data_IF_209116164337
#
_entry.id   IF_209116164337
#
_cell.length_a   1.000
_cell.length_b   1.000
_cell.length_c   1.000
_cell.angle_alpha   90.00
_cell.angle_beta   90.00
_cell.angle_gamma   90.00
#
_symmetry.space_group_name_H-M   'P 1'
#
loop_
_entity.id
_entity.type
_entity.pdbx_description
1 polymer ?
#
# COMPACT_ATOMS: atom_id res chain seq x y z
N UNK A 1 38.97 -60.83 40.45
CA UNK A 1 39.71 -61.72 39.94
C UNK A 1 38.95 -61.48 38.61
N UNK A 2 39.28 -61.41 37.59
CA UNK A 2 40.57 -61.57 36.03
C UNK A 2 39.53 -62.25 35.41
N UNK A 3 40.47 -61.62 34.39
CA UNK A 3 39.94 -62.15 32.77
C UNK A 3 39.57 -61.04 31.66
N UNK A 4 40.44 -60.49 30.74
CA UNK A 4 41.26 -60.50 30.39
C UNK A 4 40.72 -60.25 28.30
N UNK A 5 40.96 -58.86 28.12
CA UNK A 5 41.51 -58.32 26.73
C UNK A 5 41.23 -58.86 25.79
N UNK A 6 40.54 -58.04 24.88
CA UNK A 6 41.26 -57.70 23.38
C UNK A 6 40.58 -57.00 22.51
N UNK A 7 41.41 -55.59 22.54
CA UNK A 7 41.05 -55.18 21.70
C UNK A 7 41.76 -55.93 20.12
N UNK A 8 40.75 -55.06 19.29
CA UNK A 8 41.37 -55.93 17.88
C UNK A 8 41.02 -54.67 17.14
N UNK A 9 41.44 -54.17 16.75
CA UNK A 9 42.52 -52.94 15.55
C UNK A 9 42.16 -53.49 14.17
N UNK A 10 40.95 -52.49 13.77
CA UNK A 10 40.65 -53.07 12.17
C UNK A 10 40.58 -51.85 11.14
N UNK A 11 41.86 -52.62 10.97
CA UNK A 11 42.50 -51.37 9.75
C UNK A 11 41.84 -50.64 8.25
N UNK A 12 41.91 -48.97 8.30
CA UNK A 12 41.53 -48.59 7.35
C UNK A 12 42.28 -49.18 5.53
N UNK A 13 41.08 -50.34 5.15
CA UNK A 13 41.70 -50.55 3.60
C UNK A 13 40.84 -48.86 2.41
N UNK A 14 42.15 -48.35 2.54
CA UNK A 14 41.96 -47.40 1.48
C UNK A 14 41.29 -47.72 0.57
N UNK A 15 40.12 -47.70 -0.54
CA UNK A 15 39.99 -47.95 -1.34
C UNK A 15 40.71 -46.99 -2.19
N UNK A 16 41.75 -47.57 -3.60
CA UNK A 16 42.47 -46.71 -4.45
C UNK A 16 40.79 -45.97 -5.60
N UNK A 17 40.52 -44.94 -4.91
CA UNK A 17 39.76 -44.56 -6.25
C UNK A 17 40.63 -44.87 -7.88
N UNK A 18 39.67 -45.97 -8.56
CA UNK A 18 39.79 -45.74 -10.05
C UNK A 18 39.42 -44.71 -10.36
N UNK A 19 41.23 -43.86 -10.98
CA UNK A 19 40.85 -42.67 -12.06
C UNK A 19 40.57 -42.94 -13.46
N UNK A 20 38.92 -42.62 -13.23
CA UNK A 20 38.57 -41.79 -14.72
C UNK A 20 39.04 -41.25 -15.58
N UNK A 21 39.98 -41.87 -16.39
CA UNK A 21 40.44 -41.43 -17.34
C UNK A 21 39.59 -40.96 -18.43
N UNK A 22 39.31 -40.06 -18.41
CA UNK A 22 37.73 -39.16 -19.30
C UNK A 22 39.18 -38.47 -20.71
N UNK A 23 39.17 -38.96 -21.80
CA UNK A 23 39.40 -38.51 -23.41
C UNK A 23 39.37 -37.35 -23.05
N UNK A 24 40.60 -36.67 -23.82
CA UNK A 24 40.50 -35.31 -24.07
C UNK A 24 39.33 -34.85 -24.74
N UNK A 25 39.36 -35.77 -25.96
CA UNK A 25 37.91 -35.32 -26.83
C UNK A 25 36.47 -35.09 -25.83
N UNK A 26 36.37 -36.57 -24.98
CA UNK A 26 34.97 -36.54 -24.39
C UNK A 26 35.39 -35.07 -23.05
N UNK A 27 36.16 -34.68 -22.85
CA UNK A 27 36.29 -33.27 -21.63
C UNK A 27 35.91 -32.26 -22.95
N UNK A 28 36.53 -32.08 -24.14
CA UNK A 28 35.96 -31.11 -24.46
C UNK A 28 34.49 -30.84 -25.34
N UNK A 29 34.11 -32.16 -25.61
CA UNK A 29 32.59 -31.99 -25.40
C UNK A 29 31.84 -32.04 -24.30
N UNK A 30 32.09 -32.42 -22.58
CA UNK A 30 31.58 -31.87 -22.13
C UNK A 30 31.59 -30.49 -21.84
N UNK A 31 32.77 -29.93 -21.98
CA UNK A 31 32.85 -28.47 -21.87
C UNK A 31 32.20 -27.63 -22.58
N UNK A 32 31.94 -28.38 -23.87
CA UNK A 32 31.17 -27.63 -25.19
C UNK A 32 29.59 -27.79 -25.17
N UNK A 33 29.15 -28.99 -23.91
CA UNK A 33 27.90 -29.23 -23.25
C UNK A 33 27.72 -28.56 -22.23
N UNK A 34 28.90 -28.06 -21.72
CA UNK A 34 28.08 -27.28 -20.18
C UNK A 34 28.24 -26.08 -20.90
N UNK A 35 28.58 -24.78 -21.62
CA UNK A 35 28.82 -23.78 -22.34
C UNK A 35 27.56 -23.42 -23.35
N UNK A 36 27.34 -24.56 -23.64
CA UNK A 36 25.30 -24.43 -24.53
C UNK A 36 24.21 -24.95 -23.76
N UNK A 37 24.90 -25.34 -22.05
CA UNK A 37 23.70 -25.69 -20.83
C UNK A 37 24.25 -23.35 -20.52
N UNK A 38 24.45 -23.03 -21.10
CA UNK A 38 23.59 -21.40 -20.16
C UNK A 38 23.07 -21.62 -19.60
N UNK A 39 22.36 -22.57 -18.04
CA UNK A 39 21.15 -22.15 -17.62
C UNK A 39 20.74 -21.04 -17.78
N UNK A 40 19.80 -20.97 -18.41
CA UNK A 40 18.95 -19.78 -19.14
C UNK A 40 18.26 -19.95 -17.05
N UNK A 41 18.71 -19.40 -16.60
CA UNK A 41 18.05 -19.35 -14.78
C UNK A 41 16.40 -17.94 -15.70
N UNK A 42 15.36 -18.87 -15.81
CA UNK A 42 13.97 -18.17 -15.80
C UNK A 42 13.53 -17.62 -14.67
N UNK A 43 14.38 -16.46 -14.59
CA UNK A 43 13.43 -15.50 -13.30
C UNK A 43 12.60 -15.87 -13.85
N UNK A 44 11.44 -15.74 -13.07
CA UNK A 44 10.16 -15.74 -12.79
C UNK A 44 9.89 -14.04 -12.98
N UNK A 45 10.45 -13.26 -13.76
CA UNK A 45 9.85 -11.81 -13.56
C UNK A 45 8.58 -11.79 -14.47
N UNK A 46 7.70 -11.86 -13.46
CA UNK A 46 6.31 -11.76 -13.72
C UNK A 46 5.81 -9.87 -14.43
N UNK A 47 5.43 -10.50 -15.82
CA UNK A 47 5.55 -8.91 -16.82
C UNK A 47 4.79 -8.07 -15.73
N UNK A 48 5.52 -6.41 -15.47
CA UNK A 48 4.45 -5.90 -15.20
C UNK A 48 2.92 -5.21 -15.74
N UNK A 49 2.14 -5.46 -14.83
CA UNK A 49 1.09 -4.95 -15.35
C UNK A 49 0.93 -3.82 -16.62
N UNK A 50 0.05 -4.05 -17.39
CA UNK A 50 -0.24 -2.83 -18.19
C UNK A 50 -0.59 -1.73 -17.84
N UNK A 51 -0.53 -0.71 -18.85
CA UNK A 51 -0.69 0.71 -18.50
C UNK A 51 -2.40 0.87 -18.26
N UNK A 52 -3.07 1.49 -17.17
CA UNK A 52 -3.63 1.63 -16.49
C UNK A 52 -5.18 2.17 -18.37
N UNK A 53 -6.35 1.60 -17.71
CA UNK A 53 -6.97 2.04 -19.09
C UNK A 53 -7.67 3.39 -18.38
N UNK A 54 -8.13 3.97 -19.32
CA UNK A 54 -8.89 5.26 -18.53
C UNK A 54 -10.40 5.32 -18.34
N UNK A 55 -11.25 4.04 -18.86
CA UNK A 55 -12.43 3.58 -17.74
C UNK A 55 -12.12 2.05 -17.36
N UNK A 56 -12.51 1.49 -16.19
CA UNK A 56 -12.51 -0.42 -15.93
C UNK A 56 -13.27 -0.38 -14.50
N UNK A 57 -13.45 -1.57 -14.81
CA UNK A 57 -13.69 -1.93 -13.40
C UNK A 57 -12.91 -3.44 -12.89
N UNK A 58 -12.93 -3.50 -11.23
CA UNK A 58 -11.77 -4.51 -10.91
C UNK A 58 -12.29 -4.93 -9.33
N UNK A 59 -12.40 -6.15 -9.35
CA UNK A 59 -12.37 -6.50 -8.33
C UNK A 59 -11.30 -6.30 -7.29
N UNK A 60 -10.97 -5.95 -6.09
CA UNK A 60 -10.78 -6.06 -5.08
C UNK A 60 -10.18 -7.17 -4.43
N UNK A 61 -9.27 -8.41 -4.46
CA UNK A 61 -8.83 -9.60 -3.37
C UNK A 61 -8.17 -9.09 -2.03
N UNK A 62 -7.50 -8.17 -2.84
CA UNK A 62 -6.35 -7.35 -1.32
C UNK A 62 -7.65 -7.06 -0.30
N UNK A 63 -8.51 -6.58 -0.44
CA UNK A 63 -9.61 -5.74 0.43
C UNK A 63 -10.82 -7.09 1.03
N UNK A 64 -10.91 -7.10 2.42
CA UNK A 64 -12.08 -7.97 3.31
C UNK A 64 -12.77 -7.06 4.06
N UNK A 65 -13.92 -7.59 3.79
CA UNK A 65 -15.28 -7.18 5.27
C UNK A 65 -15.09 -7.32 6.05
N UNK A 66 -15.70 -6.71 7.35
CA UNK A 66 -15.61 -7.20 8.58
C UNK A 66 -17.36 -6.38 8.56
N UNK A 67 -18.45 -7.21 9.04
CA UNK A 67 -19.70 -6.91 9.70
C UNK A 67 -19.53 -6.55 11.07
N UNK A 68 -19.85 -5.45 11.45
CA UNK A 68 -20.33 -5.08 12.88
C UNK A 68 -21.72 -4.52 12.76
N UNK A 69 -22.22 -5.36 14.00
CA UNK A 69 -23.80 -5.36 13.83
C UNK A 69 -24.51 -5.73 15.31
N UNK A 70 -25.38 -4.31 15.60
CA UNK A 70 -26.09 -3.91 16.60
C UNK A 70 -25.98 -2.76 17.19
N UNK A 71 -26.98 -2.82 18.49
CA UNK A 71 -27.05 -1.12 19.25
C UNK A 71 -25.74 -0.31 19.74
N UNK A 72 -25.13 -1.04 19.80
CA UNK A 72 -24.23 0.04 20.39
C UNK A 72 -22.66 0.00 19.61
N UNK A 73 -23.07 -0.84 17.79
CA UNK A 73 -21.84 -0.57 16.89
C UNK A 73 -21.48 0.76 16.64
N UNK A 74 -22.69 1.44 16.36
CA UNK A 74 -22.33 3.35 15.72
C UNK A 74 -21.55 4.05 17.05
N UNK A 75 -22.20 3.95 18.24
CA UNK A 75 -21.12 4.18 19.65
C UNK A 75 -19.96 3.94 19.89
N UNK A 76 -19.49 2.51 19.35
CA UNK A 76 -18.45 1.77 19.94
C UNK A 76 -17.74 2.23 18.13
N UNK A 77 -17.58 2.23 17.34
CA UNK A 77 -17.02 2.91 16.17
C UNK A 77 -16.63 4.40 16.28
N UNK A 78 -17.68 5.07 16.57
CA UNK A 78 -17.22 6.60 17.33
C UNK A 78 -16.56 6.58 17.75
N UNK A 79 -16.05 6.27 18.87
CA UNK A 79 -15.08 6.15 20.01
C UNK A 79 -13.97 5.64 19.40
N UNK A 80 -13.65 5.17 18.00
CA UNK A 80 -12.54 4.09 17.73
C UNK A 80 -11.76 4.47 16.41
N UNK A 81 -12.35 5.13 15.65
CA UNK A 81 -12.36 5.66 14.28
C UNK A 81 -11.61 7.36 13.72
N UNK A 82 -11.36 7.63 13.00
CA UNK A 82 -10.81 9.00 13.05
C UNK A 82 -11.96 9.71 12.69
N UNK A 83 -12.51 8.91 11.44
CA UNK A 83 -13.84 9.97 11.11
C UNK A 83 -15.23 9.86 11.78
N UNK A 84 -16.13 10.89 11.20
CA UNK A 84 -17.47 11.09 11.81
C UNK A 84 -18.62 10.06 11.61
N UNK A 85 -18.98 8.85 12.01
CA UNK A 85 -20.15 7.69 11.55
C UNK A 85 -21.47 8.59 11.18
N UNK A 86 -21.79 9.98 11.97
CA UNK A 86 -22.60 11.11 11.33
C UNK A 86 -21.73 11.72 9.81
N UNK A 87 -22.63 12.09 8.97
CA UNK A 87 -22.81 13.16 7.91
C UNK A 87 -22.17 14.06 8.22
N UNK A 88 -21.97 15.35 7.94
CA UNK A 88 -21.71 16.56 8.36
C UNK A 88 -22.83 17.24 8.73
N UNK A 89 -23.98 17.28 8.33
CA UNK A 89 -25.20 17.58 8.55
C UNK A 89 -25.98 17.03 9.68
N UNK A 90 -24.95 15.99 10.64
CA UNK A 90 -25.57 15.35 11.47
C UNK A 90 -26.83 13.92 11.21
N UNK A 91 -27.26 13.95 9.86
CA UNK A 91 -27.51 12.74 9.51
C UNK A 91 -26.66 11.42 9.05
N UNK A 92 -27.46 10.26 9.25
CA UNK A 92 -27.04 9.01 9.51
C UNK A 92 -26.67 8.93 7.39
N UNK A 93 -25.45 8.00 7.67
CA UNK A 93 -24.66 8.22 6.26
C UNK A 93 -25.32 7.16 5.02
N UNK A 94 -25.54 7.59 4.42
CA UNK A 94 -25.81 6.36 2.83
C UNK A 94 -24.54 5.84 2.53
N UNK A 95 -23.61 6.26 2.16
CA UNK A 95 -22.55 5.86 1.52
C UNK A 95 -21.41 5.48 2.40
N UNK A 96 -20.30 4.85 1.74
CA UNK A 96 -18.83 4.84 2.50
C UNK A 96 -18.10 5.69 2.67
N UNK A 97 -17.34 5.67 3.90
CA UNK A 97 -16.35 6.77 4.18
C UNK A 97 -14.90 6.40 4.46
N UNK A 98 -13.94 7.35 3.72
CA UNK A 98 -12.58 6.38 4.40
C UNK A 98 -12.37 6.99 5.85
N UNK A 99 -11.71 6.14 6.30
CA UNK A 99 -11.13 6.33 8.25
C UNK A 99 -10.14 5.64 8.53
N UNK A 100 -9.62 5.35 9.67
CA UNK A 100 -8.47 4.70 10.19
C UNK A 100 -8.71 4.24 11.14
N UNK A 101 -8.34 3.55 11.89
CA UNK A 101 -7.93 3.05 13.28
C UNK A 101 -6.83 3.17 13.62
N UNK A 102 -6.56 4.29 14.95
CA UNK A 102 -5.35 4.40 15.81
C UNK A 102 -4.65 3.24 17.13
N UNK A 103 -3.30 3.24 17.22
CA UNK A 103 -3.22 3.01 18.59
C UNK A 103 -3.40 3.80 19.56
N UNK A 104 -3.66 4.19 21.29
CA UNK A 104 -3.23 5.09 21.87
C UNK A 104 -2.34 6.43 21.65
N UNK A 105 -1.38 6.06 21.13
CA UNK A 105 -0.29 6.73 20.66
C UNK A 105 -0.77 8.40 19.49
N UNK A 106 -1.88 7.50 18.81
CA UNK A 106 -2.42 8.24 17.43
C UNK A 106 -1.46 7.76 15.89
N UNK A 107 -0.97 6.22 16.00
CA UNK A 107 -0.31 6.18 14.89
C UNK A 107 -1.03 4.94 14.60
N UNK A 108 -1.32 5.22 12.89
CA UNK A 108 -2.42 4.06 12.13
C UNK A 108 -2.00 2.56 12.16
N UNK A 109 -2.95 2.14 12.74
CA UNK A 109 -3.35 0.48 12.99
C UNK A 109 -4.21 0.02 11.71
N UNK A 110 -4.46 0.62 10.86
CA UNK A 110 -5.86 0.17 9.93
C UNK A 110 -6.45 1.34 9.13
N UNK A 111 -5.92 1.28 7.91
CA UNK A 111 -6.72 2.60 6.66
C UNK A 111 -8.12 1.35 6.70
N UNK A 112 -9.10 2.15 6.55
CA UNK A 112 -10.48 1.28 6.48
C UNK A 112 -11.30 2.52 5.45
N UNK A 113 -12.07 1.86 4.83
CA UNK A 113 -13.45 1.79 4.37
C UNK A 113 -15.12 1.72 5.49
N UNK A 114 -15.33 2.86 6.05
CA UNK A 114 -16.74 2.19 6.93
C UNK A 114 -18.14 2.14 5.86
N UNK A 115 -19.22 1.48 5.72
CA UNK A 115 -20.21 1.34 5.09
C UNK A 115 -21.29 0.97 5.74
N UNK A 116 -22.48 1.86 5.73
CA UNK A 116 -23.71 1.69 6.81
C UNK A 116 -24.40 -0.05 5.60
N UNK A 117 -24.17 -0.89 6.26
CA UNK A 117 -24.79 -2.10 5.93
C UNK A 117 -26.61 -1.90 5.16
N UNK A 118 -26.65 -0.92 4.48
CA UNK A 118 -28.01 -0.80 4.14
C UNK A 118 -28.87 -2.35 3.80
N UNK A 119 -28.17 -2.65 2.63
CA UNK A 119 -28.33 -4.33 1.88
C UNK A 119 -28.75 -5.34 2.99
N UNK A 120 -28.05 -5.40 4.34
CA UNK A 120 -27.50 -6.20 4.98
C UNK A 120 -26.76 -7.73 4.47
N UNK A 121 -25.69 -7.06 4.11
CA UNK A 121 -24.68 -8.39 3.63
C UNK A 121 -23.87 -8.77 4.28
N UNK A 122 -24.09 -8.39 6.02
CA UNK A 122 -23.36 -8.65 6.83
C UNK A 122 -24.43 -9.96 7.79
N UNK A 123 -25.22 -10.00 6.90
CA UNK A 123 -26.50 -11.53 7.28
C UNK A 123 -26.58 -10.87 8.94
N UNK A 124 -26.91 -10.16 9.08
CA UNK A 124 -27.83 -9.38 10.32
C UNK A 124 -28.70 -8.73 9.70
N UNK A 125 -29.65 -9.04 9.31
CA UNK A 125 -30.77 -8.53 9.15
C UNK A 125 -31.63 -8.38 10.04
N UNK A 126 -31.70 -8.98 11.13
CA UNK A 126 -32.59 -8.96 12.89
C UNK A 126 -31.83 -8.07 12.99
N UNK A 127 -31.09 -7.37 13.44
CA UNK A 127 -30.70 -5.99 13.20
C UNK A 127 -31.61 -4.88 13.05
N UNK A 128 -31.27 -4.10 13.78
CA UNK A 128 -32.30 -2.33 13.37
C UNK A 128 -31.69 -1.96 12.21
N UNK A 129 -32.43 -0.97 11.34
CA UNK A 129 -31.53 -0.42 10.22
C UNK A 129 -30.71 0.73 11.01
N UNK A 130 -29.41 0.79 10.06
CA UNK A 130 -28.65 2.50 10.95
C UNK A 130 -27.96 1.69 12.26
N UNK A 131 -27.82 0.12 12.83
CA UNK A 131 -27.19 -0.68 13.95
C UNK A 131 -26.17 -1.67 13.19
N UNK A 132 -25.87 -1.26 11.83
CA UNK A 132 -24.98 -2.10 10.95
C UNK A 132 -24.23 -1.68 9.73
N UNK A 133 -22.86 -2.36 9.81
CA UNK A 133 -21.69 -1.57 9.54
C UNK A 133 -21.11 -2.51 8.90
N UNK A 134 -20.54 -2.80 7.85
CA UNK A 134 -19.10 -3.40 6.94
C UNK A 134 -18.03 -2.51 6.95
N UNK A 135 -16.87 -2.92 7.20
CA UNK A 135 -15.34 -2.10 7.57
C UNK A 135 -14.75 -2.81 6.57
N UNK A 136 -14.62 -2.59 5.36
CA UNK A 136 -13.33 -2.90 4.54
C UNK A 136 -11.95 -2.70 5.27
N UNK A 137 -10.91 -3.24 4.46
CA UNK A 137 -9.83 -3.68 5.77
C UNK A 137 -8.91 -4.47 4.54
N UNK A 138 -7.68 -4.10 4.84
CA UNK A 138 -6.10 -4.76 3.86
C UNK A 138 -6.89 -6.56 4.65
N UNK A 139 -6.78 -7.36 3.57
CA UNK A 139 -7.02 -8.69 3.54
C UNK A 139 -5.76 -9.67 4.75
N UNK A 140 -4.84 -9.09 4.85
CA UNK A 140 -3.47 -9.66 5.57
C UNK A 140 -3.92 -9.10 6.87
N UNK A 141 -4.54 -8.20 7.26
CA UNK A 141 -4.84 -7.26 8.56
C UNK A 141 -6.42 -7.96 8.95
N UNK A 142 -7.57 -7.83 7.80
CA UNK A 142 -8.73 -8.16 8.51
C UNK A 142 -9.20 -8.70 9.82
N UNK A 143 -8.47 -10.23 9.42
CA UNK A 143 -9.02 -11.06 10.82
C UNK A 143 -8.22 -10.13 12.12
N UNK A 144 -6.83 -9.76 11.99
CA UNK A 144 -6.06 -9.18 13.31
C UNK A 144 -7.36 -7.81 14.06
N UNK A 145 -7.67 -7.26 12.96
CA UNK A 145 -8.76 -5.90 12.80
C UNK A 145 -9.74 -6.71 13.91
N UNK A 146 -10.67 -7.79 13.37
CA UNK A 146 -12.08 -8.26 13.88
C UNK A 146 -11.44 -9.05 15.05
N UNK A 147 -10.65 -9.69 15.50
CA UNK A 147 -10.19 -9.68 16.40
C UNK A 147 -9.73 -8.42 17.78
N UNK A 148 -9.14 -7.14 17.29
CA UNK A 148 -8.83 -6.25 17.59
C UNK A 148 -10.07 -5.60 18.11
N UNK A 149 -10.95 -5.47 17.28
CA UNK A 149 -12.51 -4.84 17.71
C UNK A 149 -13.25 -5.82 18.58
N UNK A 150 -13.32 -6.82 18.73
CA UNK A 150 -13.66 -7.86 19.83
C UNK A 150 -13.25 -8.15 20.99
N UNK A 151 -11.94 -7.51 21.16
CA UNK A 151 -11.31 -7.85 22.71
C UNK A 151 -12.00 -6.13 23.25
N UNK A 152 -11.96 -5.16 21.98
CA UNK A 152 -12.11 -3.68 22.53
C UNK A 152 -13.93 -3.65 23.02
N UNK A 153 -14.53 -4.45 22.14
CA UNK A 153 -15.89 -4.25 22.17
C UNK A 153 -16.57 -4.32 23.91
N UNK A 154 -15.99 -5.07 25.02
CA UNK A 154 -16.61 -5.48 26.26
C UNK A 154 -17.52 -5.69 26.26
N UNK A 155 -18.51 -4.74 27.51
CA UNK A 155 -19.83 -4.69 27.39
C UNK A 155 -21.00 -4.25 25.93
N UNK A 156 -20.54 -3.82 25.19
CA UNK A 156 -20.94 -3.07 24.25
C UNK A 156 -21.90 -4.29 23.01
N UNK A 157 -23.30 -4.40 22.99
CA UNK A 157 -24.11 -5.25 22.33
C UNK A 157 -24.09 -4.92 20.76
N UNK A 158 -23.17 -5.81 20.06
CA UNK A 158 -22.94 -5.95 18.24
C UNK A 158 -21.75 -7.25 18.16
N UNK A 159 -22.26 -7.59 17.09
CA UNK A 159 -21.96 -8.76 17.02
C UNK A 159 -20.40 -7.95 15.69
N UNK A 160 -19.70 -8.95 15.84
CA UNK A 160 -18.54 -9.02 14.82
C UNK A 160 -17.66 -10.23 13.86
N UNK A 161 -18.12 -10.08 12.54
CA UNK A 161 -18.42 -11.18 11.83
C UNK A 161 -17.05 -11.03 10.57
N UNK A 162 -16.12 -11.66 10.54
CA UNK A 162 -15.20 -11.55 9.28
C UNK A 162 -16.15 -12.28 7.89
N UNK A 163 -16.55 -11.80 7.19
CA UNK A 163 -17.15 -12.28 5.50
C UNK A 163 -16.30 -13.41 5.44
N UNK A 164 -16.19 -14.25 4.46
CA UNK A 164 -15.91 -15.14 3.72
C UNK A 164 -16.09 -14.51 2.54
N UNK A 165 -15.15 -14.81 1.30
CA UNK A 165 -14.41 -14.71 0.53
C UNK A 165 -15.72 -14.40 -0.81
N UNK A 166 -16.63 -15.33 -0.63
CA UNK A 166 -17.44 -15.32 -1.33
C UNK A 166 -19.16 -14.45 -0.79
N UNK A 167 -19.52 -14.81 0.19
CA UNK A 167 -19.89 -13.74 0.71
C UNK A 167 -20.30 -11.95 0.15
N UNK A 168 -19.42 -12.01 0.10
CA UNK A 168 -19.30 -10.32 -0.49
C UNK A 168 -17.80 -10.08 -1.35
N UNK A 169 -18.01 -8.81 -2.21
CA UNK A 169 -16.75 -8.83 -2.90
C UNK A 169 -17.33 -6.94 -3.02
N UNK A 170 -15.68 -6.38 -2.89
CA UNK A 170 -15.00 -5.06 -2.65
C UNK A 170 -14.70 -4.76 -4.31
N UNK A 171 -15.71 -4.09 -5.12
CA UNK A 171 -15.26 -3.30 -6.25
C UNK A 171 -14.44 -2.29 -6.63
N UNK A 172 -13.59 -1.95 -7.48
CA UNK A 172 -13.47 -0.14 -7.92
C UNK A 172 -13.94 -0.35 -9.02
N UNK A 173 -14.52 1.07 -9.40
CA UNK A 173 -14.61 1.78 -10.67
C UNK A 173 -14.60 2.66 -11.55
N UNK A 174 -13.61 3.24 -12.21
CA UNK A 174 -13.15 4.54 -12.77
C UNK A 174 -13.78 4.58 -14.17
N UNK A 175 -14.07 6.14 -14.22
CA UNK A 175 -15.37 6.16 -15.55
C UNK A 175 -15.26 7.57 -16.23
N UNK A 176 -14.00 7.65 -15.93
CA UNK A 176 -13.48 9.16 -16.82
C UNK A 176 -14.49 10.48 -16.35
N UNK A 177 -14.92 10.50 -14.80
CA UNK A 177 -15.85 11.55 -14.38
C UNK A 177 -17.32 11.60 -14.35
N UNK A 178 -17.46 10.40 -15.05
CA UNK A 178 -18.81 9.66 -14.62
C UNK A 178 -19.83 8.57 -14.00
N UNK A 179 -20.66 8.86 -13.02
CA UNK A 179 -21.22 7.78 -11.60
C UNK A 179 -21.30 6.99 -12.44
N UNK A 180 -20.95 5.79 -12.06
CA UNK A 180 -21.90 4.10 -12.12
C UNK A 180 -22.77 4.51 -11.59
N UNK A 181 -23.99 3.74 -12.68
CA UNK A 181 -25.14 3.49 -12.25
C UNK A 181 -24.83 2.05 -12.15
N UNK A 182 -25.60 1.65 -11.27
CA UNK A 182 -26.21 0.06 -11.34
C UNK A 182 -26.81 -0.34 -10.25
N UNK A 183 -27.94 -1.60 -11.02
CA UNK A 183 -29.04 -2.07 -9.78
C UNK A 183 -28.12 -3.09 -8.84
N UNK A 184 -27.12 -3.45 -9.37
CA UNK A 184 -26.91 -5.02 -8.64
C UNK A 184 -25.89 -5.12 -7.91
N UNK A 185 -25.35 -3.64 -7.24
CA UNK A 185 -25.00 -3.36 -6.14
C UNK A 185 -25.25 -2.95 -5.17
N UNK A 186 -24.93 -3.50 -4.04
CA UNK A 186 -25.49 -3.37 -2.69
C UNK A 186 -25.17 -1.63 -2.54
N UNK A 187 -24.14 -1.36 -2.74
CA UNK A 187 -23.68 0.43 -2.08
C UNK A 187 -22.58 0.46 -3.29
N UNK A 188 -22.70 1.68 -3.26
CA UNK A 188 -22.16 2.86 -4.40
C UNK A 188 -21.45 4.01 -3.69
N UNK A 189 -20.22 4.05 -3.77
CA UNK A 189 -19.30 5.37 -2.99
C UNK A 189 -18.74 5.60 -3.50
N UNK A 190 -18.33 6.82 -3.72
CA UNK A 190 -17.19 7.44 -4.77
C UNK A 190 -16.47 7.60 -3.73
N UNK A 191 -14.91 7.46 -3.87
CA UNK A 191 -13.64 6.94 -3.48
C UNK A 191 -13.53 8.92 -3.26
N UNK A 192 -13.40 8.73 -1.91
CA UNK A 192 -13.47 10.18 -1.27
C UNK A 192 -11.53 10.46 -0.87
N UNK A 193 -10.34 9.68 -1.35
CA UNK A 193 -9.70 9.93 -0.94
C UNK A 193 -9.07 10.96 -2.08
N UNK A 194 -9.53 11.12 -3.35
CA UNK A 194 -8.86 11.84 -4.42
C UNK A 194 -10.05 12.21 -5.06
N UNK A 195 -10.36 13.30 -6.16
CA UNK A 195 -11.70 14.06 -6.64
C UNK A 195 -11.50 12.76 -7.56
N UNK A 196 -10.47 12.07 -8.64
CA UNK A 196 -10.71 11.54 -9.54
C UNK A 196 -10.21 9.76 -9.51
N UNK A 197 -9.91 9.66 -8.46
CA UNK A 197 -9.88 7.97 -8.09
C UNK A 197 -10.96 7.28 -8.58
N UNK A 198 -11.99 7.33 -8.39
CA UNK A 198 -12.86 6.59 -9.14
C UNK A 198 -14.28 6.37 -7.72
N UNK A 199 -14.51 5.02 -7.73
CA UNK A 199 -15.82 4.53 -6.79
C UNK A 199 -15.36 3.07 -6.70
N UNK A 200 -16.14 3.34 -5.24
CA UNK A 200 -15.72 1.55 -4.45
C UNK A 200 -17.61 1.39 -4.77
N UNK A 201 -17.43 0.34 -5.17
CA UNK A 201 -18.60 -1.09 -5.02
C UNK A 201 -18.46 -2.10 -4.25
N UNK A 202 -19.65 -2.51 -2.97
CA UNK A 202 -19.69 -3.29 -2.18
C UNK A 202 -21.14 -4.34 -3.32
N UNK A 203 -20.59 -5.88 -3.28
CA UNK A 203 -21.40 -6.66 -3.85
C UNK A 203 -21.62 -7.85 -3.18
N UNK A 204 -23.18 -8.53 -3.15
CA UNK A 204 -23.28 -9.42 -2.23
C UNK A 204 -22.69 -10.74 -2.74
N UNK A 205 -21.76 -11.13 -3.64
CA UNK A 205 -21.68 -11.90 -4.37
C UNK A 205 -20.13 -11.86 -5.31
N UNK A 206 -19.17 -12.81 -6.27
CA UNK A 206 -18.35 -12.35 -6.26
C UNK A 206 -18.17 -12.09 -8.23
N UNK A 207 -19.47 -12.36 -8.55
CA UNK A 207 -19.94 -11.80 -9.48
C UNK A 207 -19.70 -10.66 -10.37
N UNK A 208 -18.99 -10.04 -11.03
CA UNK A 208 -18.96 -8.30 -11.29
C UNK A 208 -20.17 -7.70 -11.33
N UNK A 209 -20.12 -6.36 -11.18
CA UNK A 209 -21.91 -5.77 -10.66
C UNK A 209 -21.98 -5.19 -12.70
N UNK A 210 -23.33 -5.44 -12.88
CA UNK A 210 -23.63 -4.73 -14.09
C UNK A 210 -23.70 -3.43 -14.64
N UNK A 211 -22.55 -3.12 -15.00
CA UNK A 211 -21.80 -1.88 -15.38
C UNK A 211 -20.92 -1.94 -16.27
N UNK A 212 -21.62 -0.73 -17.46
CA UNK A 212 -20.80 -1.10 -18.90
C UNK A 212 -19.21 -0.69 -18.83
N UNK A 213 -18.42 -1.44 -18.29
CA UNK A 213 -17.17 -1.19 -18.23
C UNK A 213 -16.42 -2.61 -18.31
N UNK A 214 -15.09 -2.41 -18.83
CA UNK A 214 -14.38 -3.59 -19.24
C UNK A 214 -13.22 -3.87 -17.58
N UNK A 215 -13.66 -5.64 -17.00
CA UNK A 215 -13.30 -6.05 -16.06
C UNK A 215 -11.57 -5.51 -16.72
N UNK A 216 -10.64 -5.55 -15.38
CA UNK A 216 -9.29 -5.34 -15.47
C UNK A 216 -8.63 -6.01 -14.14
N UNK A 217 -7.58 -5.53 -13.99
CA UNK A 217 -6.72 -6.47 -12.71
C UNK A 217 -6.79 -5.05 -11.85
N UNK A 218 -6.51 -5.87 -10.62
CA UNK A 218 -5.70 -5.13 -9.34
C UNK A 218 -4.86 -4.13 -9.49
N UNK A 219 -3.73 -4.95 -10.19
CA UNK A 219 -2.81 -4.45 -10.48
C UNK A 219 -2.97 -2.87 -11.52
N UNK A 220 -3.63 -3.17 -12.01
CA UNK A 220 -4.12 -1.73 -13.00
C UNK A 220 -4.67 -0.48 -11.92
N UNK A 221 -5.62 -1.09 -11.02
CA UNK A 221 -6.35 0.10 -9.88
C UNK A 221 -4.82 0.45 -9.12
N UNK A 222 -3.67 -0.32 -8.79
CA UNK A 222 -2.37 -0.10 -8.17
C UNK A 222 -1.88 0.79 -8.69
N UNK A 223 -1.31 0.82 -10.17
CA UNK A 223 -0.82 2.04 -10.76
C UNK A 223 -1.58 3.00 -10.67
N UNK A 224 -3.11 3.34 -10.97
CA UNK A 224 -4.02 4.38 -10.61
C UNK A 224 -3.85 5.01 -9.33
N UNK A 225 -3.87 4.61 -8.35
CA UNK A 225 -3.46 5.17 -7.16
C UNK A 225 -2.09 5.37 -6.66
N UNK A 226 -0.93 4.77 -7.24
CA UNK A 226 0.15 5.04 -7.53
C UNK A 226 1.00 6.29 -8.02
N UNK A 227 -0.30 6.64 -8.81
CA UNK A 227 -0.17 7.88 -10.48
C UNK A 227 -0.68 8.87 -8.98
N UNK A 228 -1.76 8.98 -8.25
CA UNK A 228 -2.57 9.79 -7.90
C UNK A 228 -1.69 10.06 -6.48
N UNK A 229 -0.76 9.39 -5.89
CA UNK A 229 -0.10 9.33 -4.07
C UNK A 229 -1.31 8.48 -3.19
N UNK A 230 -1.87 7.90 -3.32
CA UNK A 230 -2.72 7.44 -2.90
C UNK A 230 -2.22 6.00 -2.13
N UNK A 231 -2.41 5.87 -0.81
CA UNK A 231 -1.58 4.71 0.03
C UNK A 231 -3.04 3.68 0.38
N UNK A 232 -2.60 2.65 0.26
CA UNK A 232 -3.82 1.76 0.81
C UNK A 232 -3.32 0.15 1.56
N UNK A 233 -3.81 -0.13 2.77
CA UNK A 233 -3.39 -1.30 2.80
C UNK A 233 -1.60 -1.40 3.68
N UNK A 234 -1.47 -2.60 4.18
CA UNK A 234 -0.75 -2.52 5.10
C UNK A 234 0.75 -2.30 4.84
N UNK A 235 1.27 -2.89 3.53
CA UNK A 235 1.93 -2.60 2.69
C UNK A 235 3.29 -1.26 2.26
N UNK A 236 1.65 -0.26 2.44
CA UNK A 236 2.36 1.27 1.99
C UNK A 236 1.80 2.25 3.38
N UNK A 237 1.22 1.97 4.31
CA UNK A 237 0.57 2.31 5.27
C UNK A 237 1.18 1.57 6.40
N UNK A 238 2.61 1.62 7.16
CA UNK A 238 3.45 0.49 8.35
C UNK A 238 2.80 1.12 9.50
N UNK A 239 2.27 -0.15 9.95
CA UNK A 239 1.25 -0.31 11.07
C UNK A 239 2.25 0.62 12.56
N UNK A 240 1.40 0.95 13.39
CA UNK A 240 2.24 1.91 14.49
C UNK A 240 3.16 2.74 14.51
N UNK A 241 3.60 2.94 13.42
CA UNK A 241 4.86 4.09 12.50
C UNK A 241 3.98 5.15 12.09
N UNK A 242 3.29 4.65 10.81
CA UNK A 242 2.84 5.74 9.85
C UNK A 242 2.11 6.56 10.76
N UNK A 243 2.15 8.03 10.47
CA UNK A 243 1.16 9.35 11.01
C UNK A 243 -0.27 9.33 10.11
N UNK A 244 -1.59 10.14 10.77
CA UNK A 244 -2.43 9.12 9.70
C UNK A 244 -1.92 11.12 8.80
N UNK A 245 -1.71 11.63 9.19
CA UNK A 245 -1.57 12.99 8.50
C UNK A 245 0.13 12.87 7.40
N UNK A 246 0.80 12.25 7.98
CA UNK A 246 1.90 12.00 6.86
C UNK A 246 1.58 10.70 5.59
N UNK A 247 0.79 10.11 5.57
CA UNK A 247 -0.26 9.53 4.47
C UNK A 247 -1.38 9.97 4.06
N UNK A 248 -1.36 11.03 4.60
CA UNK A 248 -2.38 12.63 3.51
C UNK A 248 -4.05 12.25 4.03
N UNK A 249 -4.20 11.27 5.22
CA UNK A 249 -5.64 10.55 5.74
C UNK A 249 -6.29 12.35 6.11
N UNK A 250 -5.53 13.58 6.19
CA UNK A 250 -6.14 14.37 7.22
C UNK A 250 -6.29 15.80 5.70
N UNK A 251 -6.25 15.06 4.07
CA UNK A 251 -6.55 15.44 3.04
C UNK A 251 -7.31 14.50 2.04
N UNK A 252 -7.23 13.13 2.57
CA UNK A 252 -8.26 12.20 1.66
C UNK A 252 -9.41 12.05 2.52
N UNK A 253 -9.88 13.32 3.56
CA UNK A 253 -11.26 12.70 4.22
C UNK A 253 -11.35 11.91 5.06
N UNK A 254 -9.95 11.53 5.69
CA UNK A 254 -9.98 10.22 6.14
C UNK A 254 -9.89 10.75 7.66
N UNK A 255 -10.24 11.52 8.09
CA UNK A 255 -9.77 12.31 9.66
C UNK A 255 -10.96 13.64 9.71
N UNK A 256 -12.44 13.44 11.20
CA UNK A 256 -12.51 14.52 11.57
C UNK A 256 -12.29 15.32 12.36
N UNK A 257 -12.04 16.58 12.28
CA UNK A 257 -11.33 17.67 13.12
C UNK A 257 -12.86 17.85 14.42
N UNK A 258 -13.58 18.15 13.88
CA UNK A 258 -14.90 19.01 14.29
C UNK A 258 -15.30 17.04 15.51
N UNK A 259 -15.08 15.91 15.25
CA UNK A 259 -16.26 14.59 15.90
C UNK A 259 -15.36 14.90 17.50
N UNK A 260 -15.89 14.33 18.34
CA UNK A 260 -15.90 14.22 19.89
C UNK A 260 -14.29 13.12 19.60
N UNK A 261 -14.20 12.49 20.92
CA UNK A 261 -13.33 11.76 21.63
C UNK A 261 -12.72 10.64 20.75
N UNK A 262 -11.70 10.24 20.46
CA UNK A 262 -11.37 8.83 19.50
C UNK A 262 -10.07 8.88 20.25
N UNK A 263 -9.78 6.98 20.24
CA UNK A 263 -8.75 6.97 20.19
C UNK A 263 -7.45 7.07 19.47
N UNK A 264 -6.32 7.81 20.10
CA UNK A 264 -5.18 8.44 19.65
C UNK A 264 -5.64 9.81 18.97
N UNK A 265 -6.36 10.23 19.60
CA UNK A 265 -6.97 11.80 18.92
C UNK A 265 -5.90 12.84 19.52
N UNK A 266 -5.13 12.91 20.68
CA UNK A 266 -4.97 13.94 21.26
C UNK A 266 -3.34 14.32 20.00
N UNK A 267 -2.02 13.52 19.27
CA UNK A 267 -1.27 13.73 18.55
C UNK A 267 -2.11 13.89 17.14
N UNK A 268 -2.55 13.67 16.49
CA UNK A 268 -3.61 14.14 15.52
C UNK A 268 -3.89 15.39 15.69
N UNK A 269 -4.69 15.51 16.53
CA UNK A 269 -5.02 17.40 17.20
C UNK A 269 -4.34 18.21 17.06
N UNK A 270 -3.03 17.58 17.94
CA UNK A 270 -1.45 18.47 18.07
C UNK A 270 -0.83 18.55 16.87
N UNK A 271 -0.73 17.93 16.24
CA UNK A 271 -0.38 18.18 14.56
C UNK A 271 -0.86 18.89 14.22
N UNK A 272 -2.57 18.65 13.85
CA UNK A 272 -2.86 19.60 13.16
C UNK A 272 -2.61 21.05 13.50
N UNK A 273 -2.57 21.66 14.60
CA UNK A 273 -2.70 22.94 15.48
C UNK A 273 -1.60 23.61 15.71
N UNK A 274 -0.68 22.82 16.01
CA UNK A 274 0.73 22.86 16.55
C UNK A 274 1.77 22.68 15.80
N UNK A 275 1.68 21.20 14.97
CA UNK A 275 2.62 20.59 14.36
C UNK A 275 2.76 21.19 12.66
N UNK A 276 4.00 21.39 11.74
CA UNK A 276 3.90 21.34 10.66
C UNK A 276 4.68 19.66 10.22
N UNK A 277 3.81 19.11 9.31
CA UNK A 277 3.75 17.84 8.77
C UNK A 277 4.73 18.09 7.29
N UNK A 278 5.94 17.65 7.76
CA UNK A 278 7.44 17.72 7.16
C UNK A 278 7.28 16.13 5.73
N UNK A 279 6.94 15.54 6.47
CA UNK A 279 6.87 14.12 6.01
C UNK A 279 5.53 14.00 5.18
N UNK A 280 5.55 13.50 3.81
CA UNK A 280 4.13 12.92 3.24
C UNK A 280 4.14 11.85 2.04
N UNK A 281 3.47 10.84 1.90
CA UNK A 281 3.60 10.11 1.28
C UNK A 281 3.25 11.12 -0.01
N UNK A 282 3.96 10.67 -0.84
CA UNK A 282 4.08 11.38 -2.55
C UNK A 282 4.49 9.97 -3.23
N UNK A 283 3.81 10.21 -5.02
CA UNK A 283 3.97 9.02 -5.73
C UNK A 283 5.35 9.41 -6.25
N UNK A 284 6.13 8.59 -7.00
CA UNK A 284 7.61 8.72 -7.13
C UNK A 284 7.81 8.00 -8.01
N UNK A 285 8.72 8.18 -9.25
CA UNK A 285 9.36 7.38 -10.21
C UNK A 285 10.58 7.13 -9.66
N UNK A 286 10.57 6.15 -10.42
CA UNK A 286 12.25 5.32 -10.76
C UNK A 286 12.84 5.57 -11.90
N UNK A 287 14.03 5.67 -11.99
CA UNK A 287 14.73 6.10 -13.25
C UNK A 287 16.16 5.22 -13.30
N UNK A 288 16.89 5.04 -14.61
CA UNK A 288 18.20 5.17 -14.79
C UNK A 288 19.33 6.01 -14.34
N UNK A 289 20.45 5.54 -13.66
CA UNK A 289 21.27 6.77 -13.01
C UNK A 289 21.92 7.72 -14.03
N UNK A 290 22.02 7.12 -15.61
CA UNK A 290 22.01 8.01 -16.54
C UNK A 290 21.64 8.76 -17.16
N UNK A 291 19.89 8.66 -16.70
CA UNK A 291 18.91 9.41 -17.66
C UNK A 291 18.84 10.40 -17.16
N UNK A 292 18.15 11.41 -17.34
CA UNK A 292 18.31 12.92 -16.57
C UNK A 292 16.41 12.71 -16.01
N UNK A 293 16.30 13.39 -14.62
CA UNK A 293 15.31 13.41 -13.98
C UNK A 293 14.04 13.28 -14.71
N UNK A 294 13.10 12.15 -14.41
CA UNK A 294 11.81 12.41 -15.51
C UNK A 294 11.27 13.48 -15.34
N UNK A 295 10.58 14.57 -16.06
CA UNK A 295 9.71 15.54 -15.56
C UNK A 295 8.11 15.36 -15.05
N UNK A 296 7.55 13.97 -15.67
CA UNK A 296 6.45 14.01 -15.00
C UNK A 296 6.12 12.65 -14.50
N UNK A 297 5.14 12.77 -13.87
CA UNK A 297 4.60 11.46 -13.32
C UNK A 297 3.87 10.43 -14.38
N UNK A 298 4.83 9.42 -14.77
CA UNK A 298 4.35 8.65 -15.54
C UNK A 298 4.86 7.41 -15.41
N UNK A 299 3.66 6.09 -15.87
CA UNK A 299 4.31 4.72 -15.65
C UNK A 299 3.80 3.99 -16.91
N UNK A 300 5.24 3.61 -17.09
CA UNK A 300 6.05 2.81 -18.17
C UNK A 300 6.03 1.14 -17.74
N UNK A 301 5.67 0.81 -18.18
CA UNK A 301 5.62 -0.68 -18.06
C UNK A 301 6.69 -1.60 -18.99
N UNK A 302 7.38 -0.86 -20.01
CA UNK A 302 8.29 -1.35 -20.74
C UNK A 302 8.63 -0.50 -21.57
N UNK A 303 9.81 0.26 -20.79
CA UNK A 303 10.85 1.26 -21.64
C UNK A 303 12.19 0.32 -21.59
N UNK A 304 12.62 0.21 -23.41
CA UNK A 304 13.60 -0.61 -24.34
C UNK A 304 13.92 -1.78 -23.51
N UNK A 305 12.52 -2.40 -23.41
CA UNK A 305 12.58 -3.89 -23.40
C UNK A 305 13.09 -4.71 -21.76
N UNK A 306 13.23 -3.71 -20.67
CA UNK A 306 13.65 -4.00 -19.88
C UNK A 306 12.55 -3.72 -18.48
N UNK A 307 12.12 -4.94 -17.47
CA UNK A 307 11.25 -4.15 -16.79
C UNK A 307 11.61 -3.07 -15.39
N UNK A 308 11.74 -2.37 -15.71
CA UNK A 308 12.06 -0.75 -15.14
C UNK A 308 13.64 -0.33 -14.82
N UNK A 309 14.14 0.88 -14.10
CA UNK A 309 15.30 1.14 -15.10
C UNK A 309 16.67 -0.04 -14.36
N UNK A 310 17.72 -0.11 -15.44
CA UNK A 310 18.23 -1.46 -15.05
C UNK A 310 17.96 -2.70 -15.39
N UNK A 311 16.99 -2.69 -15.82
CA UNK A 311 16.20 -3.96 -15.32
C UNK A 311 15.97 -4.42 -13.67
N UNK A 312 15.61 -3.30 -12.70
CA UNK A 312 15.53 -3.33 -11.89
C UNK A 312 14.25 -2.81 -11.16
N UNK A 313 12.98 -3.27 -11.78
CA UNK A 313 11.72 -2.70 -11.17
C UNK A 313 11.41 -2.52 -9.71
N UNK A 314 10.79 -1.74 -9.11
CA UNK A 314 10.58 -1.13 -8.19
C UNK A 314 9.91 -2.17 -7.14
N UNK A 315 9.09 -3.00 -7.11
CA UNK A 315 8.97 -4.45 -7.10
C UNK A 315 10.04 -5.17 -5.83
N UNK A 316 11.55 -4.67 -6.61
CA UNK A 316 12.68 -5.24 -6.20
C UNK A 316 13.08 -4.68 -5.33
N UNK A 317 12.37 -3.49 -4.75
CA UNK A 317 13.13 -2.15 -4.05
C UNK A 317 12.68 -2.68 -2.40
N UNK A 318 13.16 -2.97 -1.46
CA UNK A 318 12.86 -3.32 0.06
C UNK A 318 12.12 -1.88 0.37
N UNK A 319 11.23 -2.43 1.14
CA UNK A 319 10.11 -1.51 2.23
C UNK A 319 11.57 -1.06 3.20
N UNK A 320 11.26 0.50 3.22
CA UNK A 320 12.03 1.17 4.17
C UNK A 320 13.21 1.49 3.49
N UNK A 321 13.33 1.68 2.54
CA UNK A 321 14.82 1.75 1.92
C UNK A 321 14.92 2.92 2.11
N UNK A 322 16.20 3.46 2.33
CA UNK A 322 16.86 4.90 2.39
C UNK A 322 16.47 5.75 1.44
N UNK A 323 15.69 6.86 1.35
CA UNK A 323 15.86 8.15 0.16
C UNK A 323 17.59 8.43 0.38
N UNK A 324 18.15 8.54 -0.42
CA UNK A 324 19.39 9.70 -0.04
C UNK A 324 19.62 10.44 -1.08
N UNK A 325 20.29 11.54 -0.91
CA UNK A 325 20.50 12.52 -2.26
C UNK A 325 21.75 12.34 -2.96
N UNK A 326 21.24 12.15 -4.39
CA UNK A 326 22.31 11.63 -4.90
C UNK A 326 24.26 12.75 -5.02
N UNK A 327 25.06 11.62 -5.22
CA UNK A 327 26.36 12.24 -4.89
C UNK A 327 26.54 13.14 -3.56
N UNK A 328 25.97 13.11 -2.81
CA UNK A 328 26.00 14.09 -1.32
C UNK A 328 25.38 13.14 -0.23
N UNK A 329 26.66 13.10 0.90
CA UNK A 329 26.63 12.28 1.84
C UNK A 329 25.42 13.48 2.56
N UNK A 330 24.41 12.94 3.64
CA UNK A 330 23.62 13.95 4.17
C UNK A 330 22.39 12.68 4.90
N UNK A 331 21.61 14.30 5.41
CA UNK A 331 20.07 13.31 5.97
C UNK A 331 19.28 12.66 5.08
N UNK A 332 18.73 11.45 5.33
CA UNK A 332 17.67 10.83 4.76
C UNK A 332 16.46 11.83 3.86
N UNK A 333 16.29 11.81 2.98
CA UNK A 333 15.27 12.94 2.19
C UNK A 333 13.71 12.32 1.99
N UNK A 334 13.67 10.61 2.81
CA UNK A 334 12.77 9.91 2.80
C UNK A 334 12.93 8.54 2.83
N UNK A 335 12.40 7.49 2.82
CA UNK A 335 11.50 6.33 2.91
C UNK A 335 11.32 5.82 1.76
N UNK A 336 11.30 5.24 0.76
CA UNK A 336 10.84 3.70 0.12
C UNK A 336 9.45 2.91 0.79
N UNK A 337 8.56 3.11 0.06
CA UNK A 337 7.39 2.47 0.61
C UNK A 337 6.87 1.12 -0.19
N UNK A 338 6.44 1.35 -1.62
CA UNK A 338 6.19 0.37 -2.58
C UNK A 338 5.59 0.51 -3.71
N UNK A 339 5.81 -0.25 -4.85
CA UNK A 339 5.93 0.19 -5.97
C UNK A 339 5.74 -0.94 -7.14
N UNK A 340 5.81 -0.23 -8.30
CA UNK A 340 5.66 -1.30 -9.22
C UNK A 340 5.37 -1.03 -10.82
N UNK A 341 6.55 -1.75 -11.50
CA UNK A 341 7.61 -1.33 -12.66
C UNK A 341 8.18 -0.21 -12.30
N UNK A 342 7.93 1.20 -12.50
CA UNK A 342 8.90 2.56 -12.62
C UNK A 342 8.15 3.45 -11.48
N UNK A 343 7.30 3.16 -11.04
CA UNK A 343 6.14 3.81 -10.02
C UNK A 343 5.88 3.38 -8.80
N UNK A 344 5.70 3.95 -7.92
CA UNK A 344 5.49 3.81 -6.29
C UNK A 344 5.23 4.86 -5.71
N UNK A 345 5.41 4.59 -4.43
CA UNK A 345 5.21 5.94 -3.01
C UNK A 345 6.56 5.54 -2.17
N UNK A 346 6.53 7.06 -1.87
CA UNK A 346 7.85 7.27 -0.83
C UNK A 346 6.98 8.15 0.34
N UNK A 347 7.50 7.98 1.89
CA UNK A 347 7.60 8.80 2.47
C UNK A 347 8.57 9.75 3.11
N UNK A 348 8.84 11.20 1.65
CA UNK A 348 8.62 12.00 1.62
C UNK A 348 8.88 13.48 2.33
N UNK A 349 10.35 13.79 2.77
CA UNK A 349 10.69 15.28 3.48
C UNK A 349 10.09 15.94 2.31
N UNK A 350 8.59 16.86 2.21
CA UNK A 350 8.54 17.88 1.23
C UNK A 350 9.58 19.00 1.03
N UNK A 351 10.52 19.58 2.27
CA UNK A 351 10.97 20.51 1.97
C UNK A 351 12.38 19.96 1.19
N UNK A 352 12.62 18.51 1.12
CA UNK A 352 13.90 18.02 0.79
C UNK A 352 13.68 17.64 -0.58
N UNK A 353 12.79 16.92 -1.00
CA UNK A 353 12.08 16.75 -2.18
C UNK A 353 11.40 17.43 -3.39
N UNK A 354 10.86 18.25 -2.63
CA UNK A 354 9.45 19.30 -3.59
C UNK A 354 10.23 20.60 -3.78
N UNK A 355 9.10 21.83 -3.86
CA UNK A 355 8.73 22.96 -4.14
C UNK A 355 8.13 23.32 -3.13
N UNK A 356 7.30 22.25 -2.23
CA UNK A 356 6.16 22.86 -1.35
C UNK A 356 6.89 23.36 -0.52
N UNK A 357 6.45 24.80 0.19
CA UNK A 357 6.80 25.82 1.12
C UNK A 357 5.99 25.33 2.08
N UNK A 358 6.67 24.84 3.63
CA UNK A 358 5.51 24.79 4.45
C UNK A 358 5.50 25.48 5.63
N UNK A 359 4.01 26.03 6.23
CA UNK A 359 3.58 27.11 6.83
C UNK A 359 4.66 27.38 7.96
N UNK A 360 4.89 28.82 8.16
CA UNK A 360 5.44 29.29 9.19
C UNK A 360 7.51 29.24 8.61
N UNK A 361 7.37 28.96 7.80
CA UNK A 361 9.39 28.73 7.38
C UNK A 361 9.54 30.22 6.31
N UNK A 362 10.46 30.90 6.98
CA UNK A 362 10.78 32.22 6.68
C UNK A 362 12.17 31.57 5.61
N UNK A 363 12.96 30.50 6.21
CA UNK A 363 14.32 30.33 5.41
C UNK A 363 13.66 29.64 4.01
N UNK A 364 14.43 30.19 3.06
CA UNK A 364 14.72 29.61 1.56
C UNK A 364 14.52 28.16 1.63
N UNK A 365 13.54 26.90 0.93
CA UNK A 365 13.58 25.71 1.08
C UNK A 365 14.87 25.10 0.56
N UNK A 366 15.21 23.91 1.44
CA UNK A 366 16.03 23.29 1.18
C UNK A 366 16.37 22.21 -0.32
N UNK A 367 14.85 22.84 -0.91
CA UNK A 367 15.02 22.14 -1.82
C UNK A 367 15.37 22.89 -3.07
N UNK A 368 16.36 21.90 -4.12
CA UNK A 368 17.03 22.94 -4.82
C UNK A 368 16.68 21.34 -6.11
N UNK A 369 16.10 21.90 -7.45
CA UNK A 369 15.72 21.48 -8.54
C UNK A 369 16.87 20.71 -9.12
N UNK A 370 18.12 21.21 -8.84
CA UNK A 370 18.73 20.23 -9.40
C UNK A 370 19.58 18.92 -8.79
N UNK A 371 19.12 19.04 -7.64
CA UNK A 371 19.19 17.91 -6.65
C UNK A 371 18.70 16.83 -7.40
N UNK A 372 19.22 15.70 -7.57
CA UNK A 372 19.03 14.12 -7.64
C UNK A 372 18.69 13.48 -6.60
N UNK A 373 17.82 12.10 -6.48
CA UNK A 373 17.75 11.34 -5.19
C UNK A 373 17.91 9.84 -5.71
N UNK A 374 18.43 8.88 -4.28
CA UNK A 374 18.69 7.46 -5.15
C UNK A 374 18.07 6.61 -4.05
N UNK A 375 18.23 5.60 -4.35
CA UNK A 375 17.68 4.41 -3.55
C UNK A 375 18.79 3.26 -3.92
N UNK A 376 19.34 3.01 -3.06
CA UNK A 376 20.48 1.61 -3.14
C UNK A 376 20.09 0.88 -1.82
N UNK A 377 20.21 -0.39 -2.13
CA UNK A 377 20.04 -1.64 -1.54
C UNK A 377 20.69 -2.49 -1.83
N UNK A 378 20.74 -3.90 -1.00
CA UNK A 378 21.83 -5.06 -1.84
C UNK A 378 22.79 -5.30 -0.60
N UNK A 379 23.61 -5.88 -0.51
CA UNK A 379 24.89 -6.24 0.12
C UNK A 379 26.63 -5.68 -0.30
N UNK A 380 27.26 -5.48 0.29
CA UNK A 380 28.90 -5.08 -0.07
C UNK A 380 29.04 -5.71 -1.61
N UNK A 381 28.84 -6.87 -2.05
CA UNK A 381 28.97 -7.23 -3.08
C UNK A 381 28.12 -7.49 -3.93
N UNK A 382 27.32 -7.00 -4.29
CA UNK A 382 26.11 -6.36 -5.18
C UNK A 382 25.11 -5.53 -4.63
N UNK A 383 25.23 -4.66 -4.25
CA UNK A 383 24.14 -3.21 -4.34
C UNK A 383 23.92 -2.79 -5.54
N UNK A 384 22.18 -2.78 -5.57
CA UNK A 384 21.78 -2.29 -6.46
C UNK A 384 21.47 -0.83 -6.28
N UNK A 385 21.23 -0.32 -7.63
CA UNK A 385 21.08 1.21 -7.11
C UNK A 385 20.18 1.63 -8.22
N UNK A 386 19.36 2.96 -7.55
CA UNK A 386 18.32 3.59 -8.78
C UNK A 386 17.89 4.83 -8.87
N UNK A 387 17.96 5.31 -9.35
CA UNK A 387 17.45 7.38 -8.83
C UNK A 387 16.28 7.32 -8.57
N UNK A 388 15.79 8.24 -7.98
CA UNK A 388 14.18 8.21 -7.77
C UNK A 388 13.53 9.71 -7.70
N UNK A 389 12.63 10.42 -8.54
CA UNK A 389 11.94 11.57 -8.12
C UNK A 389 10.75 11.67 -7.73
N UNK A 390 10.09 12.04 -6.97
CA UNK A 390 8.76 12.56 -5.67
C UNK A 390 8.40 13.84 -6.74
N UNK A 391 6.73 13.28 -7.20
CA UNK A 391 5.88 14.52 -7.40
C UNK A 391 4.77 14.75 -6.71
N UNK A 392 4.49 16.18 -6.77
CA UNK A 392 3.16 16.56 -5.92
C UNK A 392 1.93 16.28 -6.28
N UNK A 393 1.21 15.61 -6.38
CA UNK A 393 -0.38 15.22 -6.78
C UNK A 393 -0.82 16.55 -7.37
N UNK A 394 -1.81 17.35 -8.22
CA UNK A 394 -2.59 18.51 -8.10
C UNK A 394 -3.33 18.61 -7.08
N UNK A 395 -3.92 17.54 -6.52
CA UNK A 395 -5.16 17.82 -5.48
C UNK A 395 -4.60 17.98 -4.08
N UNK A 396 -3.27 17.68 -4.11
CA UNK A 396 -2.36 17.60 -2.49
C UNK A 396 -1.58 19.24 -2.75
N UNK A 397 -1.12 19.49 -3.96
CA UNK A 397 -1.32 20.47 -4.16
C UNK A 397 -1.77 21.73 -3.58
N UNK A 398 -3.05 21.69 -4.03
CA UNK A 398 -4.02 22.64 -3.65
C UNK A 398 -3.98 22.76 -2.44
N UNK A 399 -4.26 21.68 -1.33
CA UNK A 399 -4.30 21.47 -0.40
C UNK A 399 -3.05 22.19 0.67
N UNK A 400 -2.33 21.86 0.23
CA UNK A 400 -0.67 22.32 0.82
C UNK A 400 -0.31 23.89 0.51
N UNK A 401 -0.78 24.57 -0.38
CA UNK A 401 -0.72 26.30 -0.44
C UNK A 401 -1.53 26.45 0.23
N UNK A 402 -1.27 27.80 0.70
CA UNK A 402 -1.72 28.54 1.82
C UNK A 402 -3.01 29.40 1.09
N UNK A 403 -4.02 29.00 1.73
CA UNK A 403 -5.26 29.39 1.61
C UNK A 403 -4.70 31.28 1.37
N UNK A 404 -5.46 32.11 0.07
CA UNK A 404 -5.38 33.27 0.63
C UNK A 404 -6.02 33.75 1.72
N UNK A 405 -5.57 34.31 2.42
CA UNK A 405 -6.48 35.17 3.46
C UNK A 405 -7.30 36.05 3.18
N UNK A 406 -8.64 35.76 2.94
CA UNK A 406 -9.81 36.44 2.86
C UNK A 406 -9.77 37.70 4.20
#
# INVERSE_FOLDING_TARGET
MHGITRHATLATRKRLSAASFVCRTCRHQQQQQQQQQRRQYSSNITPPPPAPPAAGLTALPSRRLISVAGPDAAKFLQGVITANIASKEALTRQTGFYAAFLNATGRVLHDVFIYPDIAGLGNAEQQQAGTRFLIEADANEAERLARHIKRYKLRAKFDVRLLAVDEATVWHAWTDGRHPVTTDSAMVTRDPRTPDLGYRLIKGDTAPPALDLETTTEDSYTVRRYLQGVAEGQDEIVREHALPQETNMDYMNGIDYHKGCYVGQELTIRTKHRGVVRKRVLPCVIYDEERAAPRELQYRPQEDGNHGPEGLPAETIPRETSIGRFGKKGRSAGKWLKGVGNVGLGLCRLEIMTDIVLPGETAASTYDPANEFMLQWGDEDKRNAVKIKAFVPDWLRKELQPTPTQ
#
